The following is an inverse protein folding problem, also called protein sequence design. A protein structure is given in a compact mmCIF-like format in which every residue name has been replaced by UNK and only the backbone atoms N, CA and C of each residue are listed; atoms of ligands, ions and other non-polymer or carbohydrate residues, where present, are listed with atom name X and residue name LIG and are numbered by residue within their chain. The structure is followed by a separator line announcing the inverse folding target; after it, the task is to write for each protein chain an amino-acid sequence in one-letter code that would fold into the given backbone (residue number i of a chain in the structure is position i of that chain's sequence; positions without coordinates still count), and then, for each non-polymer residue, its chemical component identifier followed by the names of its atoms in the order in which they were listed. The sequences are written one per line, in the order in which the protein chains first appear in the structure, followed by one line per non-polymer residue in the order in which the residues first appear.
data_IF_255949799247
#
_entry.id   IF_255949799247
#
_cell.length_a   1.000
_cell.length_b   1.000
_cell.length_c   1.000
_cell.angle_alpha   90.00
_cell.angle_beta   90.00
_cell.angle_gamma   90.00
#
_symmetry.space_group_name_H-M   'P 1'
#
loop_
_entity.id
_entity.type
_entity.pdbx_description
1 polymer ?
#
# COMPACT_ATOMS: atom_id res chain seq x y z
N UNK A 1 -15.48 82.65 -31.38
CA UNK A 1 -14.98 80.76 -31.20
C UNK A 1 -13.60 80.58 -31.27
N UNK A 2 -12.74 79.75 -30.49
CA UNK A 2 -11.62 79.90 -31.30
C UNK A 2 -11.15 78.58 -31.46
N UNK A 3 -10.80 78.66 -33.23
CA UNK A 3 -10.55 77.34 -34.21
C UNK A 3 -9.64 76.43 -33.11
N UNK A 4 -9.84 75.39 -32.33
CA UNK A 4 -8.92 74.29 -32.18
C UNK A 4 -8.15 73.60 -33.82
N UNK A 5 -6.99 74.20 -33.70
CA UNK A 5 -5.76 73.35 -34.50
C UNK A 5 -5.82 71.60 -34.26
N UNK A 6 -6.41 71.08 -35.42
CA UNK A 6 -6.15 69.41 -35.45
C UNK A 6 -4.41 69.97 -35.82
N UNK A 7 -3.75 69.22 -35.00
CA UNK A 7 -2.15 68.62 -35.39
C UNK A 7 -2.56 67.16 -35.82
N UNK A 8 -2.22 66.67 -36.97
CA UNK A 8 -1.92 65.59 -37.63
C UNK A 8 -0.34 64.89 -36.75
N UNK A 9 -0.64 63.97 -36.65
CA UNK A 9 0.47 63.05 -36.31
C UNK A 9 2.06 63.01 -37.63
N UNK A 10 2.94 63.10 -37.48
CA UNK A 10 3.96 62.96 -37.97
C UNK A 10 4.41 61.42 -38.83
N UNK A 11 4.84 61.61 -39.47
CA UNK A 11 5.64 59.99 -39.82
C UNK A 11 6.37 59.47 -39.15
N UNK A 12 7.12 60.55 -38.32
CA UNK A 12 8.36 59.88 -37.55
C UNK A 12 7.97 59.87 -36.12
N UNK A 13 6.41 60.21 -35.77
CA UNK A 13 5.95 59.69 -34.42
C UNK A 13 5.21 58.50 -34.47
N UNK A 14 4.70 58.14 -35.43
CA UNK A 14 4.01 56.99 -36.13
C UNK A 14 5.10 55.79 -36.05
N UNK A 15 6.07 55.82 -36.54
CA UNK A 15 7.41 54.96 -36.78
C UNK A 15 7.98 55.22 -35.38
N UNK A 16 8.15 55.82 -34.98
CA UNK A 16 8.53 55.38 -33.11
C UNK A 16 7.92 54.56 -32.36
N UNK A 17 6.54 55.26 -32.48
CA UNK A 17 5.59 54.38 -31.96
C UNK A 17 5.61 53.02 -32.00
N UNK A 18 5.46 52.48 -33.43
CA UNK A 18 5.47 51.12 -33.65
C UNK A 18 6.71 50.48 -33.16
N UNK A 19 7.86 51.11 -33.10
CA UNK A 19 9.49 50.65 -32.50
C UNK A 19 8.80 50.74 -31.34
N UNK A 20 8.58 51.33 -30.35
CA UNK A 20 8.85 51.63 -28.85
C UNK A 20 7.34 49.90 -28.93
N UNK A 21 6.04 49.90 -29.27
CA UNK A 21 5.49 48.69 -29.13
C UNK A 21 6.06 47.26 -29.33
N UNK A 22 7.00 47.37 -30.54
CA UNK A 22 7.45 45.73 -30.96
C UNK A 22 8.32 45.79 -29.75
N UNK A 23 8.93 46.44 -29.18
CA UNK A 23 10.44 46.16 -28.07
C UNK A 23 9.11 45.94 -26.55
N UNK A 24 8.72 46.79 -26.23
CA UNK A 24 7.26 46.04 -25.28
C UNK A 24 6.92 45.05 -25.39
N UNK A 25 5.85 44.73 -26.43
CA UNK A 25 5.43 43.72 -26.58
C UNK A 25 6.34 42.02 -26.65
N UNK A 26 7.50 42.62 -26.98
CA UNK A 26 8.50 41.05 -27.38
C UNK A 26 8.65 40.89 -25.41
N UNK A 27 9.24 42.00 -24.79
CA UNK A 27 9.70 41.55 -23.67
C UNK A 27 8.35 41.42 -22.05
N UNK A 28 7.10 41.96 -23.10
CA UNK A 28 6.25 41.47 -22.17
C UNK A 28 5.34 39.53 -22.49
N UNK A 29 5.46 39.79 -23.64
CA UNK A 29 5.50 38.16 -24.29
C UNK A 29 6.46 37.20 -23.23
N UNK A 30 7.88 37.35 -22.96
CA UNK A 30 8.80 36.56 -22.36
C UNK A 30 8.28 36.35 -21.01
N UNK A 31 8.22 37.65 -20.30
CA UNK A 31 7.47 37.46 -18.85
C UNK A 31 6.47 36.70 -18.70
N UNK A 32 5.18 36.83 -19.91
CA UNK A 32 4.62 36.32 -19.57
C UNK A 32 4.44 34.40 -19.64
N UNK A 33 5.58 34.24 -20.70
CA UNK A 33 5.84 33.16 -21.18
C UNK A 33 6.68 32.45 -20.44
N UNK A 34 7.22 32.90 -19.62
CA UNK A 34 8.21 32.64 -18.32
C UNK A 34 7.54 32.24 -17.09
N UNK A 35 6.54 33.24 -16.28
CA UNK A 35 5.46 32.93 -15.80
C UNK A 35 4.72 31.80 -15.66
N UNK A 36 4.09 31.66 -17.12
CA UNK A 36 3.34 30.34 -17.31
C UNK A 36 4.42 28.57 -17.00
N UNK A 37 5.06 28.93 -17.51
CA UNK A 37 6.39 27.65 -17.15
C UNK A 37 6.64 27.41 -15.64
N UNK A 38 6.98 28.97 -15.13
CA UNK A 38 7.19 28.11 -13.72
C UNK A 38 5.57 27.90 -12.87
N UNK A 39 4.57 28.28 -13.24
CA UNK A 39 3.53 27.75 -12.87
C UNK A 39 3.00 26.25 -13.59
N UNK A 40 3.88 25.99 -14.88
CA UNK A 40 3.47 24.55 -15.29
C UNK A 40 4.13 23.49 -14.40
N UNK A 41 5.79 24.30 -14.30
CA UNK A 41 6.75 22.93 -13.63
C UNK A 41 6.16 23.45 -11.98
N UNK A 42 5.79 23.83 -11.44
CA UNK A 42 5.38 24.42 -9.87
C UNK A 42 4.21 23.28 -9.66
N UNK A 43 2.65 23.04 -10.65
CA UNK A 43 1.88 22.27 -10.65
C UNK A 43 2.07 21.26 -10.47
N UNK A 44 2.86 20.28 -11.43
CA UNK A 44 3.40 19.06 -12.05
C UNK A 44 4.28 18.51 -10.86
N UNK A 45 5.05 19.15 -10.27
CA UNK A 45 5.92 19.00 -8.61
C UNK A 45 4.98 18.72 -7.76
N UNK A 46 3.84 19.81 -7.48
CA UNK A 46 3.21 19.42 -6.49
C UNK A 46 2.29 18.36 -6.62
N UNK A 47 1.72 17.87 -7.64
CA UNK A 47 1.22 16.82 -7.98
C UNK A 47 1.79 15.37 -7.77
N UNK A 48 3.34 15.44 -7.91
CA UNK A 48 4.54 14.37 -7.93
C UNK A 48 4.19 14.07 -6.23
N UNK A 49 4.63 15.38 -5.53
CA UNK A 49 4.82 14.76 -3.90
C UNK A 49 3.94 14.44 -3.40
N UNK A 50 2.30 15.00 -4.12
CA UNK A 50 0.92 14.32 -3.60
C UNK A 50 0.91 13.32 -3.44
N UNK A 51 1.32 12.87 -4.91
CA UNK A 51 0.98 11.47 -5.26
C UNK A 51 2.01 10.31 -4.17
N UNK A 52 3.26 11.13 -3.84
CA UNK A 52 4.15 10.19 -3.02
C UNK A 52 3.66 9.96 -1.45
N UNK A 53 2.87 11.17 -1.39
CA UNK A 53 2.51 11.04 0.23
C UNK A 53 1.45 10.65 0.52
N UNK A 54 0.20 10.22 -0.76
CA UNK A 54 -0.47 9.95 -0.68
C UNK A 54 -0.51 8.14 0.02
N UNK A 55 0.24 7.91 -1.49
CA UNK A 55 0.97 6.74 -1.14
C UNK A 55 2.03 5.73 -0.05
N UNK A 56 2.33 6.67 0.32
CA UNK A 56 3.07 6.23 1.60
C UNK A 56 2.56 6.22 2.68
N UNK A 57 1.42 7.29 3.15
CA UNK A 57 0.78 6.83 4.13
C UNK A 57 -0.30 6.01 4.08
N UNK A 58 -1.00 5.62 2.71
CA UNK A 58 -1.77 4.47 2.69
C UNK A 58 -1.07 2.80 2.66
N UNK A 59 0.24 3.08 2.18
CA UNK A 59 1.22 1.74 1.81
C UNK A 59 1.64 1.54 3.58
N UNK A 60 1.77 2.46 4.27
CA UNK A 60 2.87 2.64 5.56
C UNK A 60 1.07 2.34 6.84
N UNK A 61 0.30 2.58 6.31
CA UNK A 61 -1.23 2.11 7.43
C UNK A 61 -1.41 1.04 7.36
N UNK A 62 -1.64 0.53 5.92
CA UNK A 62 -1.67 -0.70 5.79
C UNK A 62 -0.83 -2.10 6.18
N UNK A 63 0.38 -1.53 6.01
CA UNK A 63 1.31 -2.27 6.43
C UNK A 63 1.23 -2.76 8.41
N UNK A 64 0.86 -1.33 8.63
CA UNK A 64 1.27 -1.75 10.20
C UNK A 64 -0.15 -2.41 10.50
N UNK A 65 -1.01 -2.93 9.90
CA UNK A 65 -2.18 -4.04 10.22
C UNK A 65 -1.87 -5.22 9.61
N UNK A 66 -0.47 -5.56 9.75
CA UNK A 66 0.32 -6.82 8.66
C UNK A 66 0.04 -7.65 9.74
N UNK A 67 -0.30 -8.99 9.17
CA UNK A 67 -0.45 -10.51 10.16
C UNK A 67 1.60 -10.80 10.15
N UNK A 68 1.98 -10.98 11.55
CA UNK A 68 3.43 -11.44 12.05
C UNK A 68 4.05 -12.27 9.97
N UNK A 69 5.44 -12.29 10.04
CA UNK A 69 5.82 -13.13 8.98
C UNK A 69 4.58 -13.62 7.83
N UNK A 70 3.69 -12.96 7.64
CA UNK A 70 3.24 -12.49 6.23
C UNK A 70 3.95 -11.75 5.39
N UNK A 71 4.60 -11.18 5.20
CA UNK A 71 5.37 -10.34 4.23
C UNK A 71 6.06 -11.60 2.83
N UNK A 72 5.61 -11.38 1.91
CA UNK A 72 6.89 -11.73 0.85
C UNK A 72 7.07 -10.78 -0.40
N UNK A 73 8.11 -10.92 -1.11
CA UNK A 73 8.05 -10.25 -1.92
C UNK A 73 8.18 -10.93 -3.32
N UNK A 74 8.14 -10.60 -4.26
CA UNK A 74 8.26 -11.34 -5.70
C UNK A 74 8.10 -10.07 -6.79
N UNK A 75 9.67 -10.52 -7.59
CA UNK A 75 10.30 -9.59 -8.55
C UNK A 75 10.11 -10.42 -10.04
N UNK A 76 9.92 -9.41 -11.30
CA UNK A 76 10.24 -10.43 -12.31
C UNK A 76 9.72 -9.61 -13.54
N UNK A 77 9.49 -10.62 -14.87
CA UNK A 77 9.22 -9.87 -15.95
C UNK A 77 8.51 -10.63 -16.42
N UNK A 78 7.67 -10.33 -16.63
CA UNK A 78 6.17 -10.78 -17.95
C UNK A 78 5.97 -9.81 -19.08
N UNK A 79 6.11 -10.53 -19.94
CA UNK A 79 6.01 -9.59 -21.57
C UNK A 79 7.19 -8.82 -21.64
N UNK A 80 8.02 -8.56 -21.27
CA UNK A 80 9.10 -7.54 -21.17
C UNK A 80 8.28 -6.64 -20.27
N UNK A 81 7.96 -6.74 -19.37
CA UNK A 81 7.21 -5.69 -18.48
C UNK A 81 8.10 -6.12 -16.96
N UNK A 82 9.05 -5.21 -16.63
CA UNK A 82 9.05 -5.65 -15.02
C UNK A 82 8.44 -4.82 -14.05
N UNK A 83 7.98 -6.03 -12.76
CA UNK A 83 7.40 -5.94 -11.95
C UNK A 83 7.80 -6.04 -10.81
N UNK A 84 7.38 -5.64 -9.19
CA UNK A 84 8.01 -5.36 -8.21
C UNK A 84 6.56 -5.89 -7.35
N UNK A 85 6.10 -6.92 -6.19
CA UNK A 85 5.23 -7.00 -5.83
C UNK A 85 4.96 -7.00 -4.54
N UNK A 86 5.15 -6.27 -3.61
CA UNK A 86 4.70 -6.12 -1.75
C UNK A 86 3.45 -7.13 -1.86
N UNK A 87 3.76 -8.48 -0.98
CA UNK A 87 1.98 -9.15 -0.72
C UNK A 87 2.55 -9.40 0.45
N UNK A 88 1.05 -9.13 1.48
CA UNK A 88 1.33 -9.41 2.83
C UNK A 88 -0.54 -9.81 3.54
N UNK A 89 -0.69 -9.81 4.41
CA UNK A 89 -1.94 -10.47 4.88
C UNK A 89 -2.16 -9.73 6.02
N UNK A 90 -3.42 -8.57 5.87
CA UNK A 90 -3.86 -8.05 7.07
C UNK A 90 -4.30 -8.74 7.81
N UNK A 91 -5.10 -8.51 9.22
CA UNK A 91 -4.80 -8.94 9.93
C UNK A 91 -6.16 -8.03 10.72
N UNK A 92 -7.39 -8.83 10.91
CA UNK A 92 -8.79 -7.75 11.46
C UNK A 92 -9.23 -7.85 12.88
N UNK A 93 -8.67 -8.75 13.46
CA UNK A 93 -8.16 -8.66 14.88
C UNK A 93 -7.08 -9.44 15.21
N UNK A 94 -6.85 -9.14 16.92
CA UNK A 94 -5.55 -10.43 17.56
C UNK A 94 -5.99 -9.86 18.97
N UNK A 95 -5.88 -11.17 19.62
CA UNK A 95 -6.06 -11.74 20.55
C UNK A 95 -5.31 -12.55 21.64
N UNK A 96 -5.43 -12.69 22.77
CA UNK A 96 -4.94 -13.47 23.88
C UNK A 96 -5.57 -14.83 23.83
N UNK A 97 -5.17 -16.29 24.25
CA UNK A 97 -6.17 -17.15 24.49
C UNK A 97 -5.58 -17.40 25.97
N UNK A 98 -6.13 -18.41 26.57
CA UNK A 98 -5.81 -18.60 28.17
C UNK A 98 -5.82 -19.94 28.15
N UNK A 99 -6.29 -20.68 27.87
CA UNK A 99 -6.47 -22.05 27.85
C UNK A 99 -5.30 -22.80 26.40
N UNK A 100 -4.78 -24.13 26.84
CA UNK A 100 -3.85 -24.75 26.32
C UNK A 100 -4.91 -24.52 24.46
N UNK A 101 -4.06 -24.33 23.28
CA UNK A 101 -4.76 -24.58 22.09
C UNK A 101 -5.29 -26.04 21.58
N UNK A 102 -6.04 -26.58 20.38
CA UNK A 102 -6.12 -27.68 20.32
C UNK A 102 -4.95 -28.27 19.54
N UNK A 103 -4.14 -29.00 19.91
CA UNK A 103 -2.83 -29.60 18.78
C UNK A 103 -2.92 -30.67 18.26
N UNK A 104 -3.96 -30.87 18.16
CA UNK A 104 -4.13 -32.57 17.24
C UNK A 104 -4.98 -32.28 16.20
N UNK A 105 -3.71 -31.77 14.96
CA UNK A 105 -3.99 -31.65 13.84
C UNK A 105 -5.41 -32.19 12.69
N UNK A 106 -5.39 -33.50 13.29
CA UNK A 106 -6.32 -34.43 12.64
C UNK A 106 -7.83 -33.78 13.59
N UNK A 107 -8.36 -33.71 14.91
CA UNK A 107 -9.13 -34.09 15.60
C UNK A 107 -9.70 -32.03 16.41
N UNK A 108 -10.95 -31.97 16.20
CA UNK A 108 -11.07 -31.18 16.53
C UNK A 108 -11.38 -30.49 17.79
N UNK A 109 -11.66 -29.43 18.32
CA UNK A 109 -11.37 -28.95 19.65
C UNK A 109 -11.41 -27.52 19.77
N UNK A 110 -11.32 -26.67 21.17
CA UNK A 110 -11.80 -26.07 21.52
C UNK A 110 -10.56 -24.67 21.83
N UNK A 111 -10.80 -23.35 21.60
CA UNK A 111 -10.08 -22.28 22.21
C UNK A 111 -10.73 -21.20 22.95
N UNK A 112 -10.48 -20.96 24.15
CA UNK A 112 -11.05 -20.06 24.75
C UNK A 112 -10.30 -18.60 24.84
N UNK A 113 -10.69 -17.62 24.20
CA UNK A 113 -10.28 -16.01 23.74
C UNK A 113 -10.71 -14.95 24.71
N UNK A 114 -9.63 -13.95 25.10
CA UNK A 114 -9.91 -12.98 25.84
C UNK A 114 -10.81 -12.18 24.72
N UNK A 115 -12.26 -11.75 25.21
CA UNK A 115 -12.89 -11.02 24.25
C UNK A 115 -12.79 -9.49 24.02
N UNK A 116 -12.80 -9.15 22.75
CA UNK A 116 -12.73 -8.23 22.10
C UNK A 116 -14.13 -7.20 21.57
N UNK A 117 -14.29 -5.92 22.75
CA UNK A 117 -15.47 -5.14 22.35
C UNK A 117 -15.88 -4.63 20.89
N UNK A 118 -15.11 -4.72 20.35
CA UNK A 118 -15.01 -4.22 18.70
C UNK A 118 -15.31 -4.59 17.86
N UNK A 119 -16.26 -3.58 17.09
CA UNK A 119 -16.57 -4.30 15.18
C UNK A 119 -15.68 -5.29 14.50
N UNK A 120 -14.73 -5.48 14.68
CA UNK A 120 -13.45 -6.11 14.07
C UNK A 120 -13.86 -7.53 14.81
N UNK A 121 -14.87 -8.09 14.99
CA UNK A 121 -15.12 -9.48 15.49
C UNK A 121 -14.63 -10.57 14.87
N UNK A 122 -14.69 -11.75 15.08
CA UNK A 122 -14.54 -13.15 14.26
C UNK A 122 -15.54 -13.90 14.38
N UNK A 123 -15.81 -14.42 13.35
CA UNK A 123 -17.04 -15.16 12.77
C UNK A 123 -17.15 -16.28 12.53
N UNK A 124 -17.94 -17.33 11.98
CA UNK A 124 -17.70 -18.38 11.25
C UNK A 124 -16.79 -18.54 9.94
N UNK A 125 -16.24 -18.88 9.56
CA UNK A 125 -15.13 -18.80 8.56
C UNK A 125 -14.05 -18.71 8.53
N UNK A 126 -13.81 -17.39 9.69
CA UNK A 126 -13.09 -16.66 9.34
C UNK A 126 -11.48 -17.35 9.49
N UNK A 127 -10.31 -16.82 9.03
CA UNK A 127 -9.14 -17.52 9.00
C UNK A 127 -8.65 -17.53 10.85
N UNK A 128 -8.25 -18.02 11.27
CA UNK A 128 -7.64 -17.93 12.55
C UNK A 128 -5.95 -18.69 12.59
N UNK A 129 -4.69 -17.74 12.64
CA UNK A 129 -3.77 -17.91 12.94
C UNK A 129 -2.80 -18.19 14.10
N UNK A 130 -2.12 -19.21 14.23
CA UNK A 130 -1.35 -19.00 15.60
C UNK A 130 -0.06 -19.70 14.98
N UNK A 131 1.30 -18.20 15.81
CA UNK A 131 2.50 -18.70 15.50
C UNK A 131 3.09 -18.80 14.20
N UNK A 132 2.80 -18.23 13.32
CA UNK A 132 3.38 -18.04 11.91
C UNK A 132 4.76 -17.65 12.09
N UNK A 133 5.85 -18.45 11.44
CA UNK A 133 7.45 -18.77 11.39
C UNK A 133 7.33 -17.96 10.32
N UNK A 134 6.93 -18.31 9.02
CA UNK A 134 7.36 -18.08 7.34
C UNK A 134 5.81 -17.42 6.86
N UNK A 135 6.05 -16.93 5.71
CA UNK A 135 5.02 -16.57 4.65
C UNK A 135 4.06 -18.00 4.65
N UNK A 136 4.98 -18.95 4.48
CA UNK A 136 4.40 -20.56 4.16
C UNK A 136 3.36 -21.03 5.49
N UNK A 137 3.64 -20.36 6.43
CA UNK A 137 2.36 -20.18 7.41
C UNK A 137 1.17 -20.35 7.13
N UNK A 138 1.08 -18.96 6.60
CA UNK A 138 -0.17 -18.46 6.36
C UNK A 138 -0.47 -18.68 5.03
N UNK A 139 0.14 -18.83 3.71
CA UNK A 139 -0.55 -19.23 2.35
C UNK A 139 -0.90 -20.22 2.23
N UNK A 140 -0.01 -21.33 2.87
CA UNK A 140 -0.37 -23.16 2.75
C UNK A 140 -0.40 -23.65 3.75
N UNK A 141 -2.00 -23.72 3.42
CA UNK A 141 -2.93 -24.83 4.65
C UNK A 141 -2.25 -25.76 5.15
N UNK A 142 -2.01 -26.63 4.33
CA UNK A 142 -0.92 -27.77 4.95
C UNK A 142 -0.16 -27.36 6.04
N UNK A 143 0.45 -26.52 6.09
CA UNK A 143 1.41 -26.46 7.77
C UNK A 143 0.58 -25.99 8.60
N UNK A 144 -0.76 -26.43 8.57
CA UNK A 144 -1.95 -26.24 9.78
C UNK A 144 -1.80 -25.51 11.05
N UNK A 145 -1.16 -24.00 10.35
CA UNK A 145 -0.41 -22.87 11.07
C UNK A 145 -2.08 -22.10 11.21
N UNK A 146 -3.22 -22.05 10.02
CA UNK A 146 -4.00 -21.33 9.81
C UNK A 146 -5.43 -22.75 9.70
N UNK A 147 -6.38 -22.25 10.85
CA UNK A 147 -7.61 -23.06 10.87
C UNK A 147 -8.92 -22.04 10.87
N UNK A 148 -9.53 -22.56 9.74
CA UNK A 148 -11.21 -21.82 9.78
C UNK A 148 -11.92 -21.53 10.91
N UNK A 149 -12.50 -20.81 11.84
CA UNK A 149 -13.73 -20.88 12.81
C UNK A 149 -14.87 -21.93 12.14
N UNK A 150 -15.57 -23.25 13.06
CA UNK A 150 -16.46 -23.85 12.71
C UNK A 150 -17.95 -22.87 12.54
N UNK A 151 -17.93 -22.14 13.52
CA UNK A 151 -18.94 -21.66 14.09
C UNK A 151 -18.95 -19.68 14.23
N UNK A 152 -19.84 -18.99 14.69
CA UNK A 152 -19.46 -17.65 15.16
C UNK A 152 -18.97 -18.09 16.69
N UNK A 153 -18.15 -17.53 17.24
CA UNK A 153 -17.60 -17.81 18.52
C UNK A 153 -18.91 -17.47 19.69
N UNK A 154 -18.61 -18.18 20.45
CA UNK A 154 -19.58 -17.91 21.86
C UNK A 154 -19.31 -17.25 22.84
N UNK A 155 -20.10 -15.70 22.95
CA UNK A 155 -19.77 -15.39 24.18
C UNK A 155 -20.04 -15.53 25.49
N UNK A 156 -18.48 -15.41 26.44
CA UNK A 156 -19.20 -15.84 27.87
C UNK A 156 -18.62 -14.44 28.82
N UNK A 157 -19.92 -13.62 28.86
CA UNK A 157 -20.17 -12.46 29.35
C UNK A 157 -19.07 -12.22 30.98
N UNK A 158 -19.87 -13.26 31.80
CA UNK A 158 -19.13 -13.46 33.44
C UNK A 158 -17.68 -13.37 33.02
N UNK A 159 -16.55 -14.13 32.48
CA UNK A 159 -15.27 -14.38 32.33
C UNK A 159 -14.67 -13.05 31.44
N UNK A 160 -15.27 -12.48 30.29
CA UNK A 160 -15.31 -11.65 28.73
C UNK A 160 -14.17 -12.56 28.16
N UNK A 161 -14.65 -13.70 28.18
CA UNK A 161 -13.98 -14.28 27.16
C UNK A 161 -15.17 -15.16 26.07
N UNK A 162 -14.44 -15.59 24.78
CA UNK A 162 -14.96 -16.33 23.91
C UNK A 162 -14.51 -17.59 23.77
N UNK A 163 -15.59 -18.45 23.43
CA UNK A 163 -15.00 -19.97 23.01
C UNK A 163 -15.09 -20.09 21.67
N UNK A 164 -14.04 -20.31 21.06
CA UNK A 164 -13.77 -20.47 19.59
C UNK A 164 -13.88 -22.25 19.10
N UNK A 165 -14.60 -22.69 18.16
CA UNK A 165 -14.12 -23.67 17.64
C UNK A 165 -13.79 -24.18 16.16
N UNK A 166 -12.92 -25.18 16.31
CA UNK A 166 -11.98 -25.43 15.27
C UNK A 166 -12.37 -27.44 15.06
N UNK A 167 -12.34 -27.46 13.63
CA UNK A 167 -12.85 -28.76 13.28
C UNK A 167 -10.96 -29.72 13.64
N UNK A 168 -10.57 -29.11 13.46
CA UNK A 168 -8.51 -29.74 13.46
C UNK A 168 -8.11 -28.32 14.41
N UNK A 169 -7.25 -28.76 14.83
CA UNK A 169 -5.64 -28.53 16.08
C UNK A 169 -5.00 -27.43 14.89
N UNK A 170 -3.82 -27.36 15.38
CA UNK A 170 -2.86 -26.36 15.06
C UNK A 170 -1.45 -27.32 15.24
N UNK A 171 -0.70 -27.05 14.53
CA UNK A 171 0.45 -27.54 14.42
C UNK A 171 1.76 -26.88 15.74
N UNK A 172 1.32 -26.11 16.21
CA UNK A 172 1.77 -25.25 17.58
C UNK A 172 0.95 -24.25 18.49
N UNK A 173 1.31 -23.87 19.27
CA UNK A 173 0.50 -23.09 20.20
C UNK A 173 2.07 -21.82 19.88
N UNK A 174 1.17 -20.69 20.54
CA UNK A 174 1.97 -19.58 20.59
C UNK A 174 2.64 -19.33 21.73
N UNK A 175 4.53 -19.15 21.90
CA UNK A 175 4.54 -18.92 23.12
C UNK A 175 4.18 -17.80 24.03
N UNK A 176 3.38 -16.73 23.23
CA UNK A 176 3.19 -15.24 24.15
C UNK A 176 1.26 -15.49 23.98
N UNK A 177 1.03 -16.71 23.97
CA UNK A 177 -0.69 -17.03 24.12
C UNK A 177 -1.20 -15.78 22.87
N UNK A 178 -0.76 -15.57 21.64
CA UNK A 178 -1.38 -14.66 20.83
C UNK A 178 -1.84 -15.86 19.18
N UNK A 179 -2.80 -14.97 18.70
CA UNK A 179 -3.79 -15.14 17.98
C UNK A 179 -3.91 -13.59 17.08
N UNK A 180 -4.08 -14.40 15.75
CA UNK A 180 -4.71 -13.17 14.70
C UNK A 180 -5.76 -13.85 14.10
N UNK A 181 -6.68 -13.37 13.77
CA UNK A 181 -8.08 -13.52 12.82
C UNK A 181 -7.30 -12.71 11.32
N UNK A 182 -7.62 -13.51 10.60
CA UNK A 182 -7.07 -13.08 9.22
C UNK A 182 -7.86 -12.41 8.49
N UNK A 183 -7.81 -11.15 7.41
CA UNK A 183 -8.79 -10.71 6.56
C UNK A 183 -9.17 -11.95 5.72
N UNK A 184 -10.46 -12.10 5.20
CA UNK A 184 -10.29 -12.94 4.25
C UNK A 184 -9.67 -12.98 2.82
N UNK A 185 -8.92 -11.59 2.46
CA UNK A 185 -7.89 -12.25 1.18
C UNK A 185 -6.65 -11.04 1.56
N UNK A 186 -5.26 -11.82 1.22
CA UNK A 186 -4.06 -11.29 0.69
C UNK A 186 -4.27 -9.47 -0.04
N UNK A 187 -3.34 -8.87 0.14
CA UNK A 187 -3.40 -7.78 -0.21
C UNK A 187 -1.86 -8.00 -1.10
N UNK A 188 -2.09 -6.77 -2.30
CA UNK A 188 -0.37 -6.74 -2.75
C UNK A 188 -0.66 -5.41 -3.64
N UNK A 189 0.83 -4.49 -3.07
CA UNK A 189 1.22 -3.71 -3.86
C UNK A 189 2.32 -3.41 -4.77
N UNK A 190 2.01 -3.27 -6.16
CA UNK A 190 3.09 -4.02 -7.48
C UNK A 190 3.46 -2.56 -7.98
N UNK A 191 4.49 -2.40 -8.24
CA UNK A 191 5.59 -1.79 -9.42
C UNK A 191 5.10 -2.34 -10.28
N UNK A 192 4.21 -1.65 -11.69
CA UNK A 192 4.47 -2.34 -12.41
C UNK A 192 4.99 -1.08 -13.61
N UNK A 193 6.10 -1.22 -14.39
CA UNK A 193 6.92 -0.41 -15.30
C UNK A 193 6.79 1.06 -14.26
N UNK A 194 5.88 2.13 -14.74
CA UNK A 194 6.25 3.44 -13.63
C UNK A 194 4.94 3.56 -13.10
N UNK A 195 4.20 3.03 -12.54
CA UNK A 195 2.79 3.00 -11.95
C UNK A 195 3.47 2.18 -10.80
N UNK A 196 2.46 2.10 -9.88
CA UNK A 196 1.87 1.58 -8.47
C UNK A 196 0.45 0.88 -8.28
N UNK A 197 0.46 -0.11 -8.47
CA UNK A 197 -1.00 -0.77 -8.57
C UNK A 197 -1.82 -1.43 -7.18
N UNK A 198 -2.48 -1.00 -6.61
CA UNK A 198 -3.32 -1.87 -5.32
C UNK A 198 -3.85 -3.08 -5.68
N UNK A 199 -3.63 -4.30 -5.59
CA UNK A 199 -4.59 -5.41 -5.53
C UNK A 199 -5.19 -5.69 -4.17
N UNK A 200 -6.68 -6.21 -4.23
CA UNK A 200 -7.32 -7.14 -3.16
C UNK A 200 -8.54 -7.79 -3.26
N UNK A 201 -8.98 -8.81 -2.65
CA UNK A 201 -9.93 -9.45 -2.77
C UNK A 201 -9.97 -11.01 -3.81
N UNK A 202 -8.67 -11.45 -3.78
CA UNK A 202 -7.94 -12.60 -4.32
C UNK A 202 -7.74 -13.19 -2.91
N UNK A 203 -7.84 -14.83 -3.49
CA UNK A 203 -7.47 -16.05 -3.29
C UNK A 203 -6.10 -15.74 -2.24
N UNK A 204 -5.89 -16.64 -1.40
CA UNK A 204 -4.93 -17.22 -0.38
C UNK A 204 -4.37 -18.09 -1.79
N UNK A 205 -2.71 -17.90 -1.93
CA UNK A 205 -2.36 -19.03 -2.73
C UNK A 205 -0.43 -19.14 -2.20
N UNK A 206 0.22 -20.37 -2.67
CA UNK A 206 1.20 -20.79 -1.81
C UNK A 206 2.39 -20.01 -2.84
N UNK A 207 1.83 -19.99 -4.39
CA UNK A 207 2.85 -19.04 -4.88
C UNK A 207 2.29 -18.14 -5.07
N UNK A 208 3.14 -16.77 -4.81
CA UNK A 208 2.59 -15.33 -4.78
C UNK A 208 2.16 -14.98 -6.21
N UNK A 209 1.31 -14.42 -6.40
CA UNK A 209 0.53 -13.95 -7.45
C UNK A 209 1.29 -12.79 -8.22
N UNK A 210 1.08 -12.71 -9.56
CA UNK A 210 2.35 -11.97 -10.29
C UNK A 210 0.79 -10.87 -10.94
N UNK A 211 1.33 -9.66 -11.39
CA UNK A 211 0.09 -8.52 -11.71
C UNK A 211 -0.69 -9.52 -12.75
N UNK A 212 0.11 -9.82 -13.56
CA UNK A 212 -0.65 -10.67 -14.69
C UNK A 212 -1.54 -11.63 -14.40
N UNK A 213 -1.76 -12.06 -13.54
CA UNK A 213 -2.60 -13.01 -12.74
C UNK A 213 -3.35 -12.37 -11.92
N UNK A 214 -2.92 -11.68 -11.06
CA UNK A 214 -4.36 -11.12 -10.19
C UNK A 214 -5.07 -10.07 -11.22
N UNK A 215 -4.83 -9.43 -12.56
CA UNK A 215 -5.59 -9.05 -13.39
C UNK A 215 -6.68 -9.71 -14.25
N UNK A 216 -6.47 -10.89 -13.77
CA UNK A 216 -7.24 -12.17 -14.16
C UNK A 216 -8.11 -13.16 -13.25
N UNK A 217 -7.20 -13.66 -11.89
CA UNK A 217 -8.04 -14.30 -10.96
C UNK A 217 -8.90 -13.10 -11.30
N UNK A 218 -10.14 -14.36 -10.32
CA UNK A 218 -11.49 -13.56 -9.65
C UNK A 218 -12.41 -12.24 -10.21
N UNK A 219 -11.97 -11.59 -11.49
CA UNK A 219 -12.00 -10.09 -12.21
C UNK A 219 -11.70 -9.44 -10.89
N UNK A 220 -10.24 -9.32 -10.21
CA UNK A 220 -9.62 -7.67 -9.29
C UNK A 220 -8.81 -7.54 -10.33
N UNK A 221 -9.46 -6.45 -9.94
CA UNK A 221 -8.63 -4.82 -11.01
C UNK A 221 -7.68 -4.22 -9.95
N UNK A 222 -6.41 -4.09 -10.60
CA UNK A 222 -5.27 -3.08 -9.97
C UNK A 222 -6.14 -1.88 -9.67
N UNK A 223 -5.94 -1.20 -8.52
CA UNK A 223 -5.87 0.24 -8.47
C UNK A 223 -5.20 1.02 -8.54
N UNK A 224 -4.99 2.05 -9.09
CA UNK A 224 -3.62 2.74 -9.60
C UNK A 224 -3.70 3.68 -8.41
N UNK A 225 -2.58 3.88 -7.53
CA UNK A 225 -2.31 4.42 -6.69
C UNK A 225 -0.81 5.36 -7.15
N UNK A 226 -0.11 5.61 -7.58
CA UNK A 226 0.90 6.91 -8.11
C UNK A 226 0.94 6.12 -9.06
N UNK A 227 1.31 7.34 -10.08
CA UNK A 227 2.66 7.32 -11.45
C UNK A 227 3.70 7.75 -10.84
N UNK A 228 4.88 7.76 -12.29
CA UNK A 228 6.25 8.28 -12.35
C UNK A 228 6.93 7.67 -11.32
N UNK A 229 6.83 6.13 -10.88
CA UNK A 229 7.66 5.62 -10.56
C UNK A 229 8.55 5.07 -10.99
N UNK A 230 10.26 5.75 -11.08
CA UNK A 230 11.45 5.31 -12.31
C UNK A 230 12.38 4.22 -11.21
N UNK A 231 12.53 3.88 -10.82
CA UNK A 231 13.11 2.59 -9.86
C UNK A 231 12.21 0.79 -9.86
N UNK A 232 12.91 0.06 -10.27
CA UNK A 232 12.37 -1.05 -9.95
C UNK A 232 12.28 -1.94 -9.01
N UNK A 233 13.15 -1.59 -7.58
CA UNK A 233 13.48 -1.88 -6.28
C UNK A 233 13.30 -0.99 -5.97
N UNK A 234 11.59 -0.92 -5.48
CA UNK A 234 10.38 -0.49 -4.66
C UNK A 234 10.69 -0.45 -3.22
N UNK A 235 10.04 -1.48 -3.27
CA UNK A 235 9.87 -2.47 -1.68
C UNK A 235 11.84 -3.42 -1.53
N UNK A 236 11.72 -3.06 -0.11
CA UNK A 236 12.82 -4.15 0.33
C UNK A 236 12.31 -4.73 1.64
N UNK A 237 12.32 -6.00 2.30
CA UNK A 237 12.05 -6.79 3.16
C UNK A 237 13.11 -7.37 3.83
N UNK A 238 12.81 -6.50 5.08
CA UNK A 238 14.65 -7.46 5.95
C UNK A 238 13.10 -7.81 7.51
N UNK A 239 14.08 -9.41 7.26
CA UNK A 239 12.93 -10.33 7.82
C UNK A 239 13.59 -9.68 9.55
N UNK A 240 12.32 -10.25 10.63
CA UNK A 240 12.41 -9.85 11.76
C UNK A 240 13.89 -10.95 12.37
N UNK A 241 14.23 -10.20 13.52
CA UNK A 241 16.07 -11.12 14.07
C UNK A 241 14.74 -11.62 15.28
N UNK A 242 15.62 -12.08 16.77
CA UNK A 242 15.21 -12.72 17.91
C UNK A 242 15.48 -10.92 18.50
N UNK A 243 16.14 -10.27 18.28
CA UNK A 243 16.55 -8.87 18.77
C UNK A 243 15.81 -7.04 17.83
N UNK A 244 14.98 -7.92 16.47
CA UNK A 244 14.99 -6.97 15.35
C UNK A 244 13.66 -6.84 15.08
N UNK A 245 12.61 -6.07 14.99
CA UNK A 245 11.62 -6.25 14.90
C UNK A 245 11.45 -6.10 13.08
N UNK A 246 10.72 -6.82 12.21
CA UNK A 246 10.77 -6.56 10.61
C UNK A 246 10.80 -4.99 10.08
N UNK A 247 11.53 -5.12 9.12
CA UNK A 247 11.18 -3.67 8.48
C UNK A 247 11.24 -3.72 6.93
N UNK A 248 9.98 -3.08 6.48
CA UNK A 248 9.60 -2.84 5.62
C UNK A 248 10.48 -1.47 5.18
N UNK A 249 11.86 -1.42 4.23
CA UNK A 249 12.39 -0.11 3.38
C UNK A 249 11.15 0.14 1.75
N UNK A 250 10.83 1.16 1.95
CA UNK A 250 9.60 1.86 1.05
C UNK A 250 10.81 3.08 0.11
N UNK A 251 11.25 2.84 -1.02
CA UNK A 251 12.10 3.70 -1.71
C UNK A 251 11.26 3.66 -3.06
N UNK A 252 10.73 5.03 -2.98
CA UNK A 252 10.06 5.62 -4.59
C UNK A 252 10.96 6.43 -4.99
N UNK A 253 11.65 6.19 -6.51
CA UNK A 253 12.32 7.41 -6.75
C UNK A 253 11.22 8.02 -7.96
N UNK A 254 10.33 8.96 -7.95
CA UNK A 254 9.86 9.60 -9.20
C UNK A 254 10.17 10.64 -9.89
N UNK A 255 10.32 10.39 -11.28
CA UNK A 255 10.61 11.09 -12.36
C UNK A 255 9.58 11.52 -13.15
N UNK A 256 9.69 12.76 -13.49
CA UNK A 256 8.89 14.07 -14.01
C UNK A 256 9.61 14.45 -14.77
N UNK A 257 9.12 15.55 -15.44
CA UNK A 257 9.53 16.42 -16.71
C UNK A 257 10.83 15.69 -17.45
N UNK A 258 10.41 14.84 -17.98
CA UNK A 258 12.04 14.28 -18.37
C UNK A 258 13.17 14.21 -18.00
N UNK A 259 13.37 14.86 -17.00
CA UNK A 259 14.94 15.20 -16.47
C UNK A 259 14.93 15.26 -14.61
N UNK A 260 13.60 16.01 -13.91
CA UNK A 260 13.55 16.13 -12.70
C UNK A 260 12.94 14.47 -11.78
N UNK A 261 13.88 14.67 -10.89
CA UNK A 261 13.71 13.49 -9.74
C UNK A 261 14.09 13.88 -8.43
N UNK A 262 12.58 12.77 -7.88
CA UNK A 262 12.37 13.29 -6.39
C UNK A 262 12.21 11.97 -5.59
N UNK A 263 13.04 12.07 -4.85
CA UNK A 263 13.43 10.21 -3.91
C UNK A 263 12.77 10.38 -2.75
N UNK A 264 12.31 9.24 -2.43
CA UNK A 264 11.24 9.54 -0.53
C UNK A 264 11.79 7.98 -0.58
N UNK A 265 12.04 7.90 0.58
CA UNK A 265 12.67 7.13 1.83
C UNK A 265 11.27 6.71 2.56
N UNK A 266 11.08 5.69 3.02
CA UNK A 266 10.47 5.40 4.19
C UNK A 266 10.27 3.84 5.16
N UNK A 267 10.61 4.16 6.05
CA UNK A 267 10.82 2.67 6.76
C UNK A 267 9.49 2.16 7.90
N UNK A 268 8.69 1.46 7.15
CA UNK A 268 7.53 0.67 8.47
C UNK A 268 8.37 -0.49 8.86
N UNK A 269 8.37 -0.34 10.22
CA UNK A 269 8.24 -1.24 11.21
C UNK A 269 7.40 -2.10 11.70
N UNK A 270 6.97 -3.32 11.46
CA UNK A 270 6.32 -4.39 11.59
C UNK A 270 6.17 -4.53 12.97
N UNK A 271 5.53 -4.96 14.28
CA UNK A 271 5.68 -5.46 15.19
C UNK A 271 5.47 -6.97 15.39
N UNK A 272 6.98 -7.51 15.61
CA UNK A 272 7.18 -8.98 15.14
C UNK A 272 6.91 -9.90 16.83
N UNK A 273 5.38 -9.33 17.58
CA UNK A 273 4.86 -10.71 19.01
C UNK A 273 3.98 -11.63 18.13
N UNK A 274 4.63 -12.68 17.17
CA UNK A 274 3.68 -13.72 17.16
C UNK A 274 3.14 -15.04 18.36
#
# INVERSE_FOLDING_TARGET
MPRLLKNGFTLVELIIVIVLIGIVSISTMQFIKFGAEIYATGTERDEVVAQARFTLVRLSKELRQTTPNSIRITSGNVAGRNFQCLEFTPFKASSTYVNNPPLDINNSGELIVVAFDNEDKAFENDRVVLYPQSPDDIYNLSNNRVRLLNADPVVEEANKTQRWSFDNGFAAASPTQRLFVLNASPVSFCVEGDRLYYYQGYAFSQTQATPTLLNVLGGVKGQLLSKYISNQDVFEFNNASLTRNAIVNIKMVMGFNNSETLVFNHEVHIPNVP
#
